data_IF_538620636226
#
_entry.id   IF_538620636226
#
_cell.length_a   1.000
_cell.length_b   1.000
_cell.length_c   1.000
_cell.angle_alpha   90.00
_cell.angle_beta   90.00
_cell.angle_gamma   90.00
#
_symmetry.space_group_name_H-M   'P 1'
#
loop_
_entity.id
_entity.type
_entity.pdbx_description
1 polymer ?
#
# COMPACT_ATOMS: atom_id res chain seq x y z
N UNK A 1 -17.06 -18.48 5.79
CA UNK A 1 -17.61 -17.64 4.86
C UNK A 1 -16.91 -17.79 3.36
N UNK A 2 -17.54 -18.06 2.14
CA UNK A 2 -16.57 -17.31 1.27
C UNK A 2 -16.82 -15.81 0.62
N UNK A 3 -16.27 -14.95 0.50
CA UNK A 3 -15.93 -13.80 -0.15
C UNK A 3 -15.09 -13.64 -1.36
N UNK A 4 -15.99 -13.74 -2.84
CA UNK A 4 -16.00 -13.63 -3.92
C UNK A 4 -15.17 -12.42 -4.65
N UNK A 5 -14.01 -12.86 -5.17
CA UNK A 5 -12.80 -11.59 -5.62
C UNK A 5 -13.85 -10.89 -6.72
N UNK A 6 -14.09 -9.44 -6.50
CA UNK A 6 -14.70 -8.62 -8.04
C UNK A 6 -13.17 -9.12 -9.24
N UNK A 7 -13.82 -8.63 -10.18
CA UNK A 7 -13.20 -8.39 -11.57
C UNK A 7 -11.46 -7.07 -11.32
N UNK A 8 -11.94 -6.87 -10.36
CA UNK A 8 -10.90 -5.65 -10.01
C UNK A 8 -9.34 -6.01 -9.06
N UNK A 9 -10.23 -7.31 -8.23
CA UNK A 9 -9.53 -7.90 -7.24
C UNK A 9 -8.47 -8.83 -8.01
N UNK A 10 -9.02 -9.58 -9.18
CA UNK A 10 -8.28 -10.54 -10.40
C UNK A 10 -7.53 -10.29 -10.78
N UNK A 11 -6.97 -8.46 -11.43
CA UNK A 11 -6.59 -7.86 -12.18
C UNK A 11 -5.25 -8.28 -11.39
N UNK A 12 -4.69 -7.89 -10.48
CA UNK A 12 -3.25 -8.70 -9.75
C UNK A 12 -3.23 -9.64 -9.61
N UNK A 13 -1.86 -9.97 -10.25
CA UNK A 13 -0.99 -11.69 -9.13
C UNK A 13 -1.34 -11.42 -7.70
N UNK A 14 -1.12 -12.24 -7.00
CA UNK A 14 -0.49 -12.41 -5.83
C UNK A 14 0.74 -11.88 -5.63
N UNK A 15 0.23 -10.31 -5.15
CA UNK A 15 1.38 -9.59 -4.34
C UNK A 15 1.37 -9.15 -3.35
N UNK A 16 2.70 -9.20 -2.06
CA UNK A 16 2.35 -8.51 -1.02
C UNK A 16 3.04 -7.40 -1.02
N UNK A 17 2.19 -6.85 -0.15
CA UNK A 17 2.36 -5.54 0.14
C UNK A 17 2.66 -4.77 1.43
N UNK A 18 3.77 -4.33 1.75
CA UNK A 18 4.35 -3.84 3.43
C UNK A 18 4.47 -2.50 3.30
N UNK A 19 3.94 -2.14 4.86
CA UNK A 19 4.19 -0.51 4.81
C UNK A 19 3.98 -0.98 6.60
N UNK A 20 5.25 0.28 6.39
CA UNK A 20 5.02 0.69 8.23
C UNK A 20 5.96 1.60 8.63
N UNK A 21 5.88 1.96 10.51
CA UNK A 21 5.44 3.19 10.51
C UNK A 21 6.48 3.08 12.30
N UNK A 22 6.82 4.38 12.21
CA UNK A 22 8.01 4.73 12.61
C UNK A 22 7.08 5.46 13.95
N UNK A 23 7.47 4.81 15.19
CA UNK A 23 6.79 5.98 16.41
C UNK A 23 8.66 6.20 17.64
N UNK A 24 9.22 7.27 17.77
CA UNK A 24 9.74 8.12 18.53
C UNK A 24 9.11 7.43 19.87
N UNK A 25 10.01 7.03 20.97
CA UNK A 25 9.96 6.79 22.03
C UNK A 25 8.80 7.61 22.82
N UNK A 26 7.62 7.34 23.69
CA UNK A 26 6.72 9.00 25.03
C UNK A 26 7.80 9.20 25.53
N UNK A 27 8.10 10.67 25.91
CA UNK A 27 9.23 11.06 26.70
C UNK A 27 7.88 11.22 27.89
N UNK A 28 8.32 10.07 29.00
CA UNK A 28 8.01 10.10 30.31
C UNK A 28 8.07 11.70 30.58
N UNK A 29 6.81 12.20 31.30
CA UNK A 29 6.52 13.81 31.28
C UNK A 29 7.77 13.54 32.26
N UNK A 30 8.97 15.65 31.89
CA UNK A 30 9.08 15.83 33.35
C UNK A 30 8.16 16.28 34.19
N UNK A 31 7.84 15.45 35.29
CA UNK A 31 6.52 15.55 36.12
C UNK A 31 7.13 16.88 36.97
N UNK A 32 6.95 18.56 36.80
CA UNK A 32 7.26 19.46 38.14
C UNK A 32 5.86 19.41 38.74
N UNK A 33 5.79 19.19 39.54
CA UNK A 33 4.41 19.62 40.62
C UNK A 33 3.53 18.87 40.56
N UNK A 34 3.28 18.68 42.26
CA UNK A 34 2.66 18.30 43.10
C UNK A 34 1.45 16.88 43.16
N UNK A 35 1.92 16.21 43.74
CA UNK A 35 0.98 15.51 45.26
C UNK A 35 -0.09 14.99 44.51
N UNK A 36 -0.37 13.41 44.10
CA UNK A 36 -1.07 12.60 43.84
C UNK A 36 -0.75 11.42 43.39
N UNK A 37 -0.96 10.61 43.76
CA UNK A 37 -0.65 8.87 44.42
C UNK A 37 -0.95 8.13 42.80
N UNK A 38 -1.17 8.44 41.67
CA UNK A 38 -1.24 7.31 40.72
C UNK A 38 0.22 7.42 39.96
N UNK A 39 0.26 5.40 39.64
CA UNK A 39 1.26 5.14 38.77
C UNK A 39 1.03 5.68 37.95
N UNK A 40 2.63 6.58 37.86
CA UNK A 40 2.90 7.36 36.08
C UNK A 40 3.42 5.92 35.39
N UNK A 41 2.40 4.56 34.64
CA UNK A 41 3.00 3.87 34.06
C UNK A 41 3.35 4.39 32.75
N UNK A 42 5.13 4.35 33.10
CA UNK A 42 5.72 4.69 31.09
C UNK A 42 5.10 3.33 30.52
N UNK A 43 4.51 3.67 29.64
CA UNK A 43 3.92 2.45 28.45
C UNK A 43 5.13 1.18 28.00
N UNK A 44 5.15 0.01 29.18
CA UNK A 44 6.54 -1.27 28.66
C UNK A 44 5.80 -1.37 27.35
N UNK A 45 6.88 -1.93 26.26
CA UNK A 45 6.63 -2.34 24.86
C UNK A 45 6.08 -3.57 24.89
N UNK A 46 5.69 -4.35 26.06
CA UNK A 46 4.60 -5.11 25.97
C UNK A 46 3.33 -4.74 26.23
N UNK A 47 2.96 -4.07 27.30
CA UNK A 47 1.97 -3.16 27.33
C UNK A 47 1.17 -2.59 26.31
N UNK A 48 2.16 -1.97 25.82
CA UNK A 48 2.05 -1.45 23.95
C UNK A 48 1.51 -2.38 22.81
N UNK A 49 2.30 -3.50 22.86
CA UNK A 49 1.66 -4.28 22.13
C UNK A 49 0.22 -5.23 22.63
N UNK A 50 0.08 -5.88 23.44
CA UNK A 50 -0.92 -6.30 24.28
C UNK A 50 -2.22 -4.91 23.86
N UNK A 51 -1.98 -3.56 23.59
CA UNK A 51 -3.06 -2.71 23.10
C UNK A 51 -3.23 -3.27 21.77
N UNK A 52 -2.13 -2.94 21.04
CA UNK A 52 -2.60 -3.21 19.37
C UNK A 52 -2.87 -4.29 19.36
N UNK A 53 -2.81 -5.66 19.75
CA UNK A 53 -3.39 -7.11 19.45
C UNK A 53 -4.68 -7.21 19.51
N UNK A 54 -5.37 -5.94 20.87
CA UNK A 54 -6.54 -6.45 21.69
C UNK A 54 -7.40 -5.64 20.49
N UNK A 55 -6.66 -4.47 20.03
CA UNK A 55 -7.71 -3.36 19.20
C UNK A 55 -7.57 -4.03 17.92
N UNK A 56 -6.59 -4.39 17.09
CA UNK A 56 -6.49 -5.28 16.34
C UNK A 56 -7.40 -6.47 16.45
N UNK A 57 -7.91 -7.60 17.06
CA UNK A 57 -8.86 -8.06 17.20
C UNK A 57 -10.68 -7.65 16.91
N UNK A 58 -10.38 -6.71 17.96
CA UNK A 58 -11.85 -5.79 17.65
C UNK A 58 -12.19 -5.38 15.95
N UNK A 59 -11.27 -4.63 15.68
CA UNK A 59 -10.91 -4.46 14.41
C UNK A 59 -11.55 -5.31 12.89
N UNK A 60 -11.21 -6.57 13.39
CA UNK A 60 -10.80 -7.86 12.45
C UNK A 60 -12.20 -8.05 12.33
N UNK A 61 -13.27 -7.91 13.57
CA UNK A 61 -14.60 -8.16 13.72
C UNK A 61 -15.54 -7.39 11.86
N UNK A 62 -15.05 -6.28 11.86
CA UNK A 62 -15.63 -5.15 11.03
C UNK A 62 -14.46 -5.75 9.11
N UNK A 63 -13.34 -5.71 9.39
CA UNK A 63 -12.24 -6.21 8.69
C UNK A 63 -11.96 -7.80 8.53
N UNK A 64 -13.26 -8.61 8.38
CA UNK A 64 -13.18 -9.90 8.65
C UNK A 64 -12.21 -10.66 7.24
N UNK A 65 -12.18 -9.84 6.17
CA UNK A 65 -11.73 -10.39 4.87
C UNK A 65 -10.04 -10.74 5.43
N UNK A 66 -9.58 -9.41 6.33
CA UNK A 66 -7.33 -9.58 6.45
C UNK A 66 -7.39 -10.93 7.86
N UNK A 67 -8.60 -11.91 8.13
CA UNK A 67 -8.54 -12.62 8.71
C UNK A 67 -9.31 -13.97 8.26
N UNK A 68 -8.58 -14.08 6.36
CA UNK A 68 -9.16 -15.21 6.00
C UNK A 68 -7.83 -15.58 5.48
N UNK A 69 -8.15 -16.37 4.45
CA UNK A 69 -7.45 -17.17 3.25
C UNK A 69 -7.42 -17.86 1.94
N UNK A 70 -6.40 -17.16 1.08
CA UNK A 70 -6.60 -17.86 -0.02
C UNK A 70 -6.98 -19.17 -0.57
N UNK A 71 -8.06 -19.60 -0.82
CA UNK A 71 -8.46 -20.97 -1.77
C UNK A 71 -8.93 -20.89 -2.99
N UNK A 72 -8.69 -22.14 -3.52
CA UNK A 72 -8.98 -22.03 -4.92
C UNK A 72 -10.59 -22.71 -4.83
N UNK A 73 -11.33 -22.33 -6.15
CA UNK A 73 -12.82 -22.89 -6.36
C UNK A 73 -12.50 -24.08 -7.26
N UNK A 74 -13.63 -24.52 -7.56
CA UNK A 74 -13.84 -25.56 -8.70
C UNK A 74 -13.33 -25.52 -9.75
N UNK A 75 -13.20 -24.04 -10.51
CA UNK A 75 -12.57 -23.31 -11.80
C UNK A 75 -11.29 -23.08 -11.23
N UNK A 76 -10.75 -23.58 -10.34
CA UNK A 76 -9.37 -23.47 -10.23
C UNK A 76 -8.99 -21.56 -9.98
N UNK A 77 -10.17 -20.28 -9.16
CA UNK A 77 -10.36 -19.19 -9.23
C UNK A 77 -9.22 -19.11 -8.02
N UNK A 78 -8.72 -18.01 -7.80
CA UNK A 78 -8.49 -17.73 -6.05
C UNK A 78 -10.01 -17.05 -5.71
N UNK A 79 -10.69 -17.44 -4.39
CA UNK A 79 -11.67 -16.95 -3.68
C UNK A 79 -10.91 -16.66 -2.03
N UNK A 80 -11.66 -15.92 -1.74
CA UNK A 80 -11.06 -15.47 -0.23
C UNK A 80 -12.05 -16.38 0.86
N UNK A 81 -11.10 -17.13 1.29
CA UNK A 81 -12.23 -17.80 2.46
C UNK A 81 -11.87 -17.48 4.07
N UNK A 82 -12.97 -16.46 4.44
CA UNK A 82 -13.25 -15.36 5.62
C UNK A 82 -13.89 -16.73 6.66
N UNK A 83 -12.43 -17.43 7.01
CA UNK A 83 -12.60 -18.65 8.19
C UNK A 83 -12.24 -18.13 9.82
N UNK A 84 -11.78 -17.19 9.84
CA UNK A 84 -10.99 -16.16 11.06
C UNK A 84 -9.82 -16.89 11.37
N UNK A 85 -8.86 -17.49 9.64
CA UNK A 85 -7.64 -18.25 10.60
C UNK A 85 -7.15 -17.23 11.25
N UNK A 86 -7.22 -15.94 11.19
CA UNK A 86 -6.76 -15.05 11.71
C UNK A 86 -5.41 -14.10 11.23
N UNK A 87 -4.35 -13.08 12.19
CA UNK A 87 -3.38 -12.70 11.35
C UNK A 87 -1.90 -12.93 12.25
N UNK A 88 -1.23 -13.00 11.73
CA UNK A 88 0.26 -13.61 12.24
C UNK A 88 0.58 -12.20 13.01
N UNK A 89 1.17 -12.29 14.51
CA UNK A 89 1.37 -11.01 15.03
C UNK A 89 2.90 -11.19 15.97
N UNK A 90 3.49 -10.77 15.11
CA UNK A 90 5.06 -11.25 15.71
C UNK A 90 5.45 -9.68 16.77
N UNK A 91 6.13 -10.12 17.66
CA UNK A 91 7.21 -9.37 18.44
C UNK A 91 8.44 -9.51 18.36
N UNK A 92 8.91 -8.24 18.10
CA UNK A 92 10.52 -8.32 17.99
C UNK A 92 11.11 -7.36 18.63
N UNK A 93 12.71 -7.31 18.86
CA UNK A 93 13.58 -6.04 19.43
C UNK A 93 14.90 -6.14 18.37
N UNK A 94 15.06 -5.15 17.86
CA UNK A 94 16.11 -4.93 17.08
C UNK A 94 17.35 -3.57 18.14
N UNK A 95 18.28 -4.24 17.95
CA UNK A 95 19.59 -3.55 19.06
C UNK A 95 20.24 -2.69 17.76
N UNK A 96 19.01 -1.23 17.30
CA UNK A 96 19.49 -0.18 16.16
C UNK A 96 18.74 0.93 16.81
N UNK A 97 19.18 2.19 16.98
CA UNK A 97 18.37 3.12 17.02
C UNK A 97 17.59 3.96 16.01
N UNK A 98 16.24 4.18 15.44
CA UNK A 98 15.31 4.79 15.12
C UNK A 98 16.10 5.73 13.95
N UNK A 99 17.14 6.24 14.32
CA UNK A 99 17.92 7.43 13.75
C UNK A 99 19.26 6.89 12.72
N UNK A 100 19.02 5.16 13.11
CA UNK A 100 20.37 4.81 12.49
C UNK A 100 18.99 3.55 10.98
N UNK A 101 18.11 3.90 11.04
CA UNK A 101 17.52 3.37 10.41
C UNK A 101 17.33 3.56 8.75
N UNK A 102 18.11 3.29 8.17
CA UNK A 102 18.85 3.77 6.75
C UNK A 102 17.36 3.53 5.55
N UNK A 103 16.70 4.80 5.76
CA UNK A 103 15.37 4.71 5.37
C UNK A 103 15.35 5.17 3.45
N UNK A 104 16.45 5.77 3.30
CA UNK A 104 17.59 6.02 1.85
C UNK A 104 17.71 4.76 1.22
N UNK A 105 18.11 3.30 1.78
CA UNK A 105 18.04 2.06 1.58
C UNK A 105 16.98 1.32 2.49
N UNK A 106 16.17 0.87 1.94
CA UNK A 106 15.05 0.00 2.62
C UNK A 106 15.49 -1.33 2.90
N UNK A 107 15.64 -1.64 1.64
CA UNK A 107 16.68 -3.09 1.62
C UNK A 107 17.50 -3.59 2.68
N UNK A 108 18.33 -2.53 3.35
CA UNK A 108 19.06 -2.52 3.81
C UNK A 108 18.60 -2.86 5.47
N UNK A 109 17.56 -1.80 5.81
CA UNK A 109 17.32 -2.08 6.94
C UNK A 109 15.47 -2.87 7.65
N UNK A 110 14.41 -2.51 6.27
CA UNK A 110 13.19 -2.76 6.56
C UNK A 110 13.53 -4.16 5.82
N UNK A 111 13.94 -4.60 4.42
CA UNK A 111 13.27 -5.52 3.92
C UNK A 111 13.81 -6.56 5.14
N UNK A 112 12.67 -7.98 4.86
CA UNK A 112 13.29 -8.93 5.38
C UNK A 112 13.78 -8.69 6.84
N UNK A 113 13.61 -7.66 7.43
CA UNK A 113 13.92 -7.59 8.96
C UNK A 113 12.65 -7.02 9.51
N UNK A 114 12.22 -5.82 9.24
CA UNK A 114 11.64 -4.90 10.06
C UNK A 114 9.92 -5.36 9.10
N UNK A 115 9.84 -5.72 8.40
CA UNK A 115 8.59 -6.12 7.57
C UNK A 115 8.32 -7.58 7.45
N UNK A 116 6.95 -7.90 7.99
CA UNK A 116 6.57 -9.17 8.64
C UNK A 116 6.81 -10.31 7.15
N UNK A 117 7.05 -11.46 6.94
CA UNK A 117 7.02 -12.35 5.85
C UNK A 117 5.93 -12.62 6.02
N UNK A 118 4.96 -13.08 5.08
CA UNK A 118 3.21 -13.59 4.92
C UNK A 118 3.52 -14.97 4.91
N UNK A 119 3.50 -15.69 6.11
CA UNK A 119 3.49 -17.29 5.95
C UNK A 119 1.83 -17.64 4.81
N UNK A 120 1.11 -17.72 6.75
CA UNK A 120 -0.28 -18.15 6.56
C UNK A 120 -1.25 -16.97 6.10
N UNK A 121 -2.36 -17.03 5.20
CA UNK A 121 -3.67 -16.29 5.65
C UNK A 121 -3.42 -14.89 4.66
N UNK A 122 -3.76 -13.80 5.05
CA UNK A 122 -3.98 -12.52 3.93
C UNK A 122 -2.89 -11.43 4.50
N UNK A 123 -2.93 -11.21 5.94
CA UNK A 123 -1.71 -10.17 6.56
C UNK A 123 -1.17 -10.99 7.68
N UNK A 124 0.29 -10.17 7.69
CA UNK A 124 0.56 -10.03 8.93
C UNK A 124 1.40 -8.92 9.81
N UNK A 125 1.77 -8.90 10.73
CA UNK A 125 2.13 -7.55 11.59
C UNK A 125 3.03 -7.77 12.51
N UNK A 126 4.15 -6.94 12.45
CA UNK A 126 5.19 -7.13 13.15
C UNK A 126 5.51 -5.42 14.03
N UNK A 127 5.46 -6.23 15.13
CA UNK A 127 6.03 -4.72 16.35
C UNK A 127 7.37 -4.91 16.95
N UNK A 128 8.06 -3.97 16.64
CA UNK A 128 9.81 -4.10 16.64
C UNK A 128 9.93 -2.99 17.57
N UNK A 129 10.62 -3.24 18.78
CA UNK A 129 11.14 -2.17 19.70
C UNK A 129 12.78 -2.05 19.42
N UNK A 130 13.15 -0.36 19.60
CA UNK A 130 14.27 -0.38 18.96
C UNK A 130 14.89 -0.26 20.20
N UNK A 131 16.27 0.00 20.29
CA UNK A 131 17.36 0.18 21.50
C UNK A 131 16.99 1.71 21.96
N UNK A 132 16.53 2.34 21.18
CA UNK A 132 15.99 4.01 21.55
C UNK A 132 15.16 3.78 22.41
N UNK A 133 14.00 3.02 22.32
CA UNK A 133 12.80 2.21 23.12
C UNK A 133 11.55 3.16 21.85
N UNK A 134 11.66 3.37 20.86
CA UNK A 134 11.16 3.81 19.72
C UNK A 134 10.23 2.63 19.09
N UNK A 135 9.39 2.41 18.34
CA UNK A 135 8.91 1.39 18.09
C UNK A 135 8.61 1.28 16.24
N UNK A 136 8.50 0.10 15.43
CA UNK A 136 8.30 -0.11 14.10
C UNK A 136 7.18 -0.88 14.02
N UNK A 137 6.13 -0.69 13.59
CA UNK A 137 4.73 -1.71 13.80
C UNK A 137 4.70 -1.70 11.98
N UNK A 138 4.82 -2.80 11.00
CA UNK A 138 4.81 -3.15 9.84
C UNK A 138 4.11 -4.08 10.17
N UNK A 139 3.24 -4.04 8.64
CA UNK A 139 2.10 -4.96 8.15
C UNK A 139 2.61 -4.97 6.69
N UNK A 140 2.08 -6.47 6.47
CA UNK A 140 2.07 -7.01 4.91
C UNK A 140 1.25 -8.11 4.65
N UNK A 141 0.50 -7.24 3.61
CA UNK A 141 -0.62 -7.80 3.30
C UNK A 141 -0.67 -8.53 1.59
N UNK A 142 -1.38 -9.17 1.49
CA UNK A 142 -2.18 -10.22 0.08
C UNK A 142 -2.83 -8.80 -1.03
N UNK A 143 -2.02 -8.20 -1.75
CA UNK A 143 -2.95 -6.83 -2.47
C UNK A 143 -3.71 -7.33 -3.03
N UNK A 144 -4.24 -8.64 -3.72
CA UNK A 144 -6.05 -9.57 -3.86
C UNK A 144 -7.25 -8.80 -3.27
N UNK A 145 -6.71 -8.87 -1.40
CA UNK A 145 -7.51 -8.60 -0.42
C UNK A 145 -7.89 -6.61 -0.40
N UNK A 146 -7.27 -6.12 -1.36
CA UNK A 146 -7.58 -4.79 -0.20
C UNK A 146 -6.53 -3.74 -1.19
N UNK A 147 -7.00 -2.62 -2.37
CA UNK A 147 -5.97 -1.82 -2.25
C UNK A 147 -5.73 -0.62 -1.72
N UNK A 148 -4.68 0.62 -1.72
CA UNK A 148 -4.15 1.25 -0.63
C UNK A 148 -5.48 1.85 0.29
N UNK A 149 -6.11 2.09 -0.46
CA UNK A 149 -7.15 2.78 0.01
C UNK A 149 -7.78 2.32 1.43
N UNK A 150 -8.34 0.58 0.75
CA UNK A 150 -8.93 0.02 1.56
C UNK A 150 -8.23 -0.53 2.81
N UNK A 151 -6.48 -0.76 2.60
CA UNK A 151 -5.49 -1.20 3.37
C UNK A 151 -5.72 0.25 4.83
N UNK A 152 -5.50 1.18 3.96
CA UNK A 152 -5.51 2.78 4.79
C UNK A 152 -6.88 2.56 5.61
N UNK A 153 -8.07 2.34 5.49
CA UNK A 153 -9.26 1.99 6.03
C UNK A 153 -8.94 1.22 7.55
N UNK A 154 -8.54 -0.02 7.10
CA UNK A 154 -8.22 -0.64 8.44
C UNK A 154 -7.04 -0.48 9.17
N UNK A 155 -6.15 0.24 8.84
CA UNK A 155 -5.13 0.51 9.41
C UNK A 155 -5.28 2.48 10.36
N UNK A 156 -6.18 2.95 9.95
CA UNK A 156 -7.23 4.17 10.74
C UNK A 156 -7.68 3.66 11.55
N UNK A 157 -8.37 2.75 11.33
CA UNK A 157 -9.80 2.11 12.31
C UNK A 157 -9.04 1.37 13.45
N UNK A 158 -8.14 0.48 12.87
CA UNK A 158 -7.32 -0.09 14.33
C UNK A 158 -6.52 0.70 15.07
N UNK A 159 -5.98 2.10 14.52
CA UNK A 159 -5.12 2.80 15.12
C UNK A 159 -6.41 3.67 16.20
N UNK A 160 -7.48 4.25 16.14
CA UNK A 160 -8.05 4.66 16.49
C UNK A 160 -8.78 3.79 17.55
N UNK A 161 -9.30 2.48 17.68
CA UNK A 161 -9.67 1.50 18.51
C UNK A 161 -8.29 1.41 19.71
N UNK A 162 -7.46 1.21 19.00
CA UNK A 162 -6.34 1.27 20.14
C UNK A 162 -5.39 2.48 20.60
N UNK A 163 -6.39 3.64 20.47
CA UNK A 163 -6.36 4.76 21.18
C UNK A 163 -7.11 4.94 22.17
N UNK A 164 -8.42 3.89 21.84
CA UNK A 164 -9.62 4.15 22.54
C UNK A 164 -10.52 5.13 22.37
N UNK A 165 -10.48 5.78 20.81
CA UNK A 165 -10.62 7.05 20.40
C UNK A 165 -12.07 6.53 19.96
N UNK A 166 -13.26 7.41 19.68
CA UNK A 166 -14.94 7.44 19.21
C UNK A 166 -14.32 6.80 17.97
N UNK A 167 -15.20 5.58 17.45
CA UNK A 167 -14.67 5.29 15.84
C UNK A 167 -15.53 6.42 14.71
N UNK A 168 -14.82 6.93 14.43
CA UNK A 168 -14.96 8.12 13.27
C UNK A 168 -14.50 7.32 11.71
N UNK A 169 -13.97 6.31 11.60
CA UNK A 169 -13.86 5.23 10.47
C UNK A 169 -14.74 4.47 10.29
N UNK A 170 -14.87 4.90 8.45
CA UNK A 170 -16.07 4.44 7.80
C UNK A 170 -16.08 2.97 7.59
N UNK A 171 -16.88 1.85 8.23
CA UNK A 171 -17.14 0.56 7.93
C UNK A 171 -17.13 0.18 6.91
N UNK A 172 -16.29 -0.74 6.38
CA UNK A 172 -16.02 -1.70 5.37
C UNK A 172 -17.32 -2.32 4.88
N UNK A 173 -17.44 -2.14 3.69
CA UNK A 173 -18.61 -2.46 2.75
C UNK A 173 -17.55 -3.98 1.98
N UNK A 174 -18.34 -5.04 2.09
CA UNK A 174 -17.67 -5.93 0.60
C UNK A 174 -18.47 -6.29 -0.35
N UNK A 175 -19.59 -5.48 -0.71
CA UNK A 175 -20.99 -5.47 -1.64
C UNK A 175 -20.05 -5.54 -2.70
N UNK A 176 -19.11 -6.65 -3.10
CA UNK A 176 -18.75 -6.79 -4.64
C UNK A 176 -19.64 -6.60 -6.09
N UNK A 177 -20.73 -6.66 -5.59
CA UNK A 177 -21.82 -6.61 -6.94
C UNK A 177 -21.99 -5.12 -7.70
N UNK A 178 -21.36 -4.35 -6.55
CA UNK A 178 -21.44 -3.06 -6.75
C UNK A 178 -20.30 -2.57 -7.94
N UNK A 179 -18.71 -3.99 -8.60
CA UNK A 179 -18.20 -3.58 -9.82
C UNK A 179 -18.82 -5.10 -10.48
N UNK A 180 -19.95 -5.70 -10.75
CA UNK A 180 -20.73 -6.56 -11.56
C UNK A 180 -20.11 -5.62 -13.17
N UNK A 181 -19.72 -6.90 -13.97
CA UNK A 181 -19.49 -6.19 -15.24
C UNK A 181 -20.98 -5.96 -16.06
N UNK A 182 -21.07 -5.07 -17.06
CA UNK A 182 -22.20 -5.06 -17.62
C UNK A 182 -23.17 -5.89 -18.11
N UNK A 183 -24.32 -6.01 -18.53
CA UNK A 183 -24.90 -6.71 -19.65
C UNK A 183 -25.75 -6.16 -20.48
N UNK A 184 -25.45 -6.52 -21.79
CA UNK A 184 -24.48 -7.49 -22.07
C UNK A 184 -23.68 -7.13 -22.15
N UNK A 185 -22.44 -8.33 -21.98
CA UNK A 185 -20.98 -8.55 -21.79
C UNK A 185 -20.37 -8.10 -23.15
N UNK A 186 -19.34 -7.56 -23.24
CA UNK A 186 -18.89 -6.84 -24.54
C UNK A 186 -18.53 -5.74 -25.26
N UNK A 187 -19.60 -4.63 -24.52
CA UNK A 187 -19.59 -2.88 -24.76
C UNK A 187 -18.39 -2.77 -24.25
N UNK A 188 -16.98 -3.08 -24.36
CA UNK A 188 -16.03 -2.37 -24.42
C UNK A 188 -15.06 -1.39 -25.17
N UNK A 189 -14.17 -0.59 -24.89
CA UNK A 189 -13.51 0.06 -25.91
C UNK A 189 -12.45 -0.86 -26.12
N UNK A 190 -11.94 -1.31 -27.42
CA UNK A 190 -10.76 -2.11 -27.94
C UNK A 190 -9.41 -1.79 -27.19
N UNK A 191 -9.23 -0.76 -26.84
CA UNK A 191 -7.75 0.14 -26.52
C UNK A 191 -7.61 -0.37 -24.76
N UNK A 192 -8.43 -1.70 -23.83
CA UNK A 192 -8.41 -1.88 -23.23
C UNK A 192 -8.02 -3.58 -23.51
N UNK A 193 -7.62 -3.73 -24.70
CA UNK A 193 -6.58 -5.51 -25.19
C UNK A 193 -5.88 -4.87 -25.01
N UNK A 194 -5.44 -4.20 -25.28
CA UNK A 194 -3.16 -3.45 -24.94
C UNK A 194 -3.29 -3.24 -23.47
N UNK A 195 -4.13 -3.30 -22.63
CA UNK A 195 -4.15 -2.88 -21.34
C UNK A 195 -3.73 -3.93 -20.04
N UNK A 196 -3.98 -5.22 -20.89
CA UNK A 196 -4.12 -6.46 -19.91
C UNK A 196 -3.33 -7.69 -20.61
N UNK A 197 -2.73 -8.06 -20.06
CA UNK A 197 -2.01 -9.75 -20.38
C UNK A 197 -2.70 -10.84 -19.57
N UNK A 198 -3.16 -12.00 -19.80
CA UNK A 198 -3.27 -13.10 -19.32
C UNK A 198 -1.91 -13.72 -18.14
N UNK A 199 -1.82 -13.41 -17.01
CA UNK A 199 -1.03 -14.27 -16.58
C UNK A 199 -0.31 -15.84 -16.46
N UNK A 200 -1.05 -16.71 -17.63
CA UNK A 200 -0.51 -17.60 -18.33
C UNK A 200 0.48 -17.34 -19.20
N UNK A 201 0.10 -16.09 -20.17
CA UNK A 201 0.98 -15.99 -21.22
C UNK A 201 2.13 -15.49 -20.85
N UNK A 202 2.98 -14.67 -19.48
CA UNK A 202 4.09 -14.57 -19.18
C UNK A 202 4.88 -15.58 -18.89
N UNK A 203 6.22 -15.76 -19.24
CA UNK A 203 7.23 -16.57 -18.48
C UNK A 203 7.24 -17.06 -17.38
N UNK A 204 7.20 -18.02 -16.42
CA UNK A 204 7.17 -17.97 -14.83
C UNK A 204 8.48 -17.05 -14.29
N UNK A 205 8.29 -17.15 -13.18
CA UNK A 205 9.15 -16.39 -12.40
C UNK A 205 10.25 -17.24 -12.42
N UNK A 206 11.58 -16.20 -12.93
CA UNK A 206 12.85 -16.81 -12.83
C UNK A 206 12.94 -16.94 -11.05
N UNK A 207 13.23 -18.06 -10.72
CA UNK A 207 13.96 -18.74 -9.58
C UNK A 207 15.00 -17.63 -8.77
N UNK A 208 14.61 -17.49 -7.29
CA UNK A 208 15.30 -16.25 -6.72
C UNK A 208 16.96 -16.37 -6.91
N UNK A 209 17.46 -15.60 -7.72
CA UNK A 209 18.80 -15.77 -7.77
C UNK A 209 19.62 -15.02 -6.20
N UNK A 210 20.64 -15.78 -6.04
CA UNK A 210 21.29 -15.29 -4.85
C UNK A 210 21.69 -14.13 -5.26
N UNK A 211 21.41 -12.76 -4.31
CA UNK A 211 21.70 -11.21 -4.81
C UNK A 211 23.01 -11.35 -4.90
N UNK A 212 24.26 -12.30 -4.81
CA UNK A 212 25.41 -12.23 -4.70
C UNK A 212 26.11 -13.02 -6.16
N UNK A 213 25.03 -13.15 -7.45
CA UNK A 213 24.95 -13.30 -8.51
C UNK A 213 24.88 -12.27 -9.76
N UNK A 214 24.00 -10.97 -9.28
CA UNK A 214 23.39 -10.50 -10.38
C UNK A 214 24.61 -9.58 -10.11
N UNK A 215 25.02 -8.92 -11.68
CA UNK A 215 26.20 -7.96 -11.93
C UNK A 215 25.54 -6.55 -12.11
N UNK A 216 24.35 -6.53 -11.55
CA UNK A 216 23.53 -5.65 -11.44
C UNK A 216 22.35 -5.07 -10.44
N UNK A 217 22.31 -5.19 -9.21
CA UNK A 217 21.79 -5.50 -8.10
C UNK A 217 20.30 -4.20 -7.74
N UNK A 218 19.44 -4.53 -8.24
CA UNK A 218 18.14 -3.53 -8.05
C UNK A 218 18.31 -3.36 -6.70
N UNK A 219 18.02 -1.63 -6.15
CA UNK A 219 18.34 -1.21 -5.13
C UNK A 219 16.91 0.06 -5.09
N UNK A 220 16.44 -0.64 -4.09
CA UNK A 220 15.06 0.69 -3.36
C UNK A 220 15.76 1.88 -2.81
N UNK A 221 15.37 2.95 -2.89
CA UNK A 221 15.29 4.27 -2.55
C UNK A 221 14.54 4.99 -1.89
N UNK A 222 14.33 5.56 -0.95
CA UNK A 222 13.41 6.60 -0.64
C UNK A 222 14.20 8.09 -0.55
N UNK A 223 13.26 8.77 -1.83
CA UNK A 223 14.11 9.77 -1.73
C UNK A 223 12.71 11.31 -1.45
N UNK A 224 13.07 11.76 -0.37
CA UNK A 224 12.85 12.95 0.28
C UNK A 224 12.97 14.20 -0.62
N UNK A 225 11.36 14.93 -1.34
CA UNK A 225 11.39 16.30 -2.30
C UNK A 225 10.87 17.47 -1.37
N UNK A 226 11.46 18.18 -1.00
CA UNK A 226 10.87 19.36 -0.44
C UNK A 226 9.99 20.23 -1.23
N UNK A 227 9.03 20.70 -0.54
CA UNK A 227 7.42 20.90 -1.42
C UNK A 227 8.17 22.22 -2.07
N UNK A 228 8.94 23.26 -1.92
CA UNK A 228 9.23 23.98 -2.86
C UNK A 228 9.75 23.64 -4.09
N UNK A 229 10.60 22.94 -3.81
CA UNK A 229 10.94 22.15 -5.17
C UNK A 229 9.76 21.61 -6.17
N UNK A 230 8.48 20.56 -5.59
CA UNK A 230 7.31 20.14 -6.06
C UNK A 230 6.64 21.35 -6.20
N UNK A 231 6.77 22.33 -5.77
CA UNK A 231 5.92 24.08 -5.71
C UNK A 231 7.04 24.17 -7.51
N UNK A 232 7.92 24.47 -7.47
CA UNK A 232 8.83 24.91 -8.89
C UNK A 232 8.45 23.88 -9.66
N UNK A 233 8.33 22.86 -9.67
CA UNK A 233 8.14 21.63 -10.92
C UNK A 233 6.41 21.94 -11.30
N UNK A 234 6.05 21.85 -10.35
CA UNK A 234 4.32 21.98 -10.74
C UNK A 234 3.87 23.64 -11.33
N UNK A 235 5.28 24.47 -11.03
CA UNK A 235 4.93 26.08 -12.02
C UNK A 235 5.72 26.07 -13.09
N UNK A 236 6.60 25.37 -13.39
CA UNK A 236 7.07 24.90 -14.80
C UNK A 236 6.15 24.28 -15.96
N UNK A 237 5.66 23.04 -15.36
CA UNK A 237 4.69 22.24 -15.64
C UNK A 237 3.45 23.12 -15.63
N UNK A 238 3.13 24.10 -15.64
CA UNK A 238 1.72 25.13 -15.87
C UNK A 238 1.83 25.82 -16.91
N UNK A 239 1.33 25.94 -18.00
CA UNK A 239 1.39 27.04 -19.01
C UNK A 239 -0.12 27.31 -19.70
N UNK A 240 0.11 28.25 -20.45
CA UNK A 240 -1.57 28.61 -20.84
C UNK A 240 -2.87 28.65 -19.79
N UNK A 241 -2.36 29.15 -18.90
CA UNK A 241 -3.45 29.32 -17.68
C UNK A 241 -4.14 27.56 -17.48
N UNK A 242 -3.73 26.45 -17.62
CA UNK A 242 -3.80 25.62 -17.69
C UNK A 242 -2.66 25.08 -16.11
N UNK A 243 -3.10 24.88 -14.65
CA UNK A 243 -2.64 24.67 -13.79
C UNK A 243 -1.89 23.13 -13.51
N UNK A 244 -1.17 22.53 -13.61
CA UNK A 244 -0.71 20.99 -13.12
C UNK A 244 -1.21 20.72 -11.98
N UNK A 245 -1.26 19.58 -11.42
CA UNK A 245 -1.15 18.90 -10.19
C UNK A 245 0.57 18.71 -9.70
N UNK A 246 0.69 18.47 -8.59
CA UNK A 246 1.76 18.25 -7.86
C UNK A 246 2.17 16.87 -8.45
N UNK A 247 1.62 15.80 -8.46
CA UNK A 247 1.50 14.41 -8.75
C UNK A 247 1.90 14.61 -10.52
N UNK A 248 1.02 15.05 -11.36
CA UNK A 248 1.47 15.47 -12.99
C UNK A 248 2.79 15.87 -13.24
N UNK A 249 3.14 16.70 -12.26
CA UNK A 249 4.20 17.38 -12.36
C UNK A 249 5.35 16.70 -12.08
N UNK A 250 5.61 15.77 -10.89
CA UNK A 250 6.40 15.24 -10.66
C UNK A 250 6.46 14.12 -11.44
N UNK A 251 5.59 13.06 -11.79
CA UNK A 251 5.21 11.93 -12.57
C UNK A 251 6.31 12.34 -13.82
N UNK A 252 5.66 13.64 -14.38
CA UNK A 252 6.33 13.87 -15.78
C UNK A 252 7.86 14.02 -15.31
N UNK A 253 8.43 14.52 -14.37
CA UNK A 253 9.70 14.89 -14.27
C UNK A 253 10.39 13.40 -14.16
N UNK A 254 9.83 12.95 -13.30
CA UNK A 254 10.48 11.76 -12.81
C UNK A 254 10.44 10.71 -14.27
N UNK A 255 9.47 10.55 -15.19
CA UNK A 255 9.39 9.91 -16.39
C UNK A 255 10.74 10.39 -17.29
N UNK A 256 10.62 12.05 -17.36
CA UNK A 256 11.66 12.21 -18.69
C UNK A 256 12.96 11.97 -18.14
N UNK A 257 13.70 11.82 -16.89
CA UNK A 257 14.65 11.47 -15.86
C UNK A 257 15.08 10.17 -16.38
N UNK A 258 14.31 9.13 -15.90
CA UNK A 258 14.49 7.37 -16.24
C UNK A 258 14.52 7.17 -17.46
N UNK A 259 13.62 8.07 -18.35
CA UNK A 259 13.75 7.93 -19.62
C UNK A 259 15.45 8.36 -20.79
N UNK A 260 15.75 9.36 -20.11
CA UNK A 260 16.76 10.16 -20.68
C UNK A 260 18.42 9.48 -20.12
N UNK A 261 17.89 8.68 -19.02
CA UNK A 261 19.00 7.84 -17.97
C UNK A 261 19.27 6.46 -18.68
N UNK A 262 18.16 5.92 -19.05
CA UNK A 262 17.61 4.39 -19.61
C UNK A 262 18.46 4.38 -21.01
N UNK A 263 17.81 5.30 -21.41
CA UNK A 263 18.51 5.27 -23.17
C UNK A 263 19.63 5.93 -23.44
N UNK A 264 20.38 6.81 -22.47
CA UNK A 264 21.28 7.70 -23.08
C UNK A 264 21.00 8.31 -24.04
N UNK A 265 22.08 9.51 -24.29
CA UNK A 265 21.69 10.86 -25.06
C UNK A 265 21.68 10.44 -26.86
N UNK A 266 21.85 9.34 -27.12
CA UNK A 266 21.91 8.84 -28.75
C UNK A 266 21.15 7.91 -28.72
N UNK A 267 20.27 7.35 -28.36
CA UNK A 267 19.18 5.79 -28.43
C UNK A 267 17.93 6.86 -28.47
N UNK A 268 17.55 7.75 -29.45
CA UNK A 268 15.96 7.98 -29.36
C UNK A 268 15.00 7.58 -29.66
N UNK A 269 15.04 6.30 -29.89
CA UNK A 269 13.86 5.56 -30.94
C UNK A 269 13.21 4.41 -29.95
N UNK A 270 13.22 4.44 -28.19
CA UNK A 270 12.89 3.52 -27.25
C UNK A 270 11.62 4.00 -27.25
N UNK A 271 10.78 3.03 -26.65
CA UNK A 271 9.39 3.40 -26.09
C UNK A 271 9.43 3.27 -24.72
N UNK A 272 9.38 4.32 -24.31
CA UNK A 272 9.11 4.21 -22.93
C UNK A 272 7.63 4.94 -22.36
N UNK A 273 7.23 4.06 -21.29
CA UNK A 273 6.06 3.99 -21.23
C UNK A 273 6.10 4.32 -19.55
N UNK A 274 4.35 4.83 -18.96
CA UNK A 274 4.61 5.61 -17.39
C UNK A 274 2.88 5.41 -17.33
N UNK A 275 2.93 4.02 -16.28
CA UNK A 275 1.47 4.06 -15.95
C UNK A 275 1.57 4.56 -14.17
N UNK A 276 0.37 5.44 -13.59
CA UNK A 276 -0.09 5.62 -12.82
C UNK A 276 -1.26 5.41 -12.49
N UNK A 277 -0.97 4.46 -10.88
CA UNK A 277 -2.28 4.35 -10.09
C UNK A 277 -3.72 5.00 -9.93
N UNK A 278 -4.99 4.79 -10.26
CA UNK A 278 -5.64 5.72 -9.85
C UNK A 278 -6.65 4.83 -9.06
N UNK A 279 -7.07 5.77 -8.53
CA UNK A 279 -8.46 4.96 -7.55
C UNK A 279 -9.63 5.20 -8.31
N UNK A 280 -10.33 4.40 -8.40
CA UNK A 280 -11.50 4.44 -9.30
C UNK A 280 -12.76 4.81 -8.36
N UNK A 281 -12.53 5.05 -7.07
CA UNK A 281 -14.35 5.21 -6.09
C UNK A 281 -15.18 6.60 -6.61
N UNK A 282 -14.26 7.62 -6.80
CA UNK A 282 -14.63 8.76 -7.19
C UNK A 282 -15.09 8.72 -8.50
N UNK A 283 -14.30 8.51 -9.39
CA UNK A 283 -15.06 8.17 -10.85
C UNK A 283 -16.20 6.98 -10.50
N UNK A 284 -16.70 6.42 -10.87
CA UNK A 284 -17.17 5.18 -10.33
C UNK A 284 -18.64 5.76 -9.71
N UNK A 285 -18.73 6.84 -9.16
CA UNK A 285 -19.23 7.48 -7.95
C UNK A 285 -19.98 9.16 -8.29
N UNK A 286 -19.57 10.04 -9.37
CA UNK A 286 -19.59 10.95 -10.18
C UNK A 286 -20.84 11.34 -10.52
N UNK A 287 -21.04 12.39 -9.52
CA UNK A 287 -22.45 12.91 -9.91
C UNK A 287 -23.73 12.35 -9.00
N UNK A 288 -23.22 11.55 -7.98
CA UNK A 288 -24.18 10.41 -7.23
C UNK A 288 -23.71 10.66 -6.01
N UNK A 289 -24.11 11.52 -4.93
CA UNK A 289 -23.94 11.03 -3.16
C UNK A 289 -24.11 10.24 -3.01
N UNK A 290 -25.09 9.55 -3.11
CA UNK A 290 -25.01 8.12 -2.48
C UNK A 290 -24.32 7.05 -2.65
N UNK A 291 -24.67 6.73 -4.11
CA UNK A 291 -23.26 5.97 -4.49
C UNK A 291 -21.80 6.23 -4.37
N UNK A 292 -21.69 7.40 -3.99
CA UNK A 292 -20.17 8.28 -3.30
C UNK A 292 -20.02 7.62 -1.70
N UNK A 293 -21.23 7.67 -1.28
CA UNK A 293 -21.11 7.22 0.12
C UNK A 293 -21.02 6.04 -0.06
N UNK A 294 -21.58 4.73 -0.80
CA UNK A 294 -21.25 3.75 -1.17
C UNK A 294 -20.24 3.20 -1.49
N UNK A 295 -19.40 4.15 -2.53
CA UNK A 295 -18.05 3.59 -2.88
C UNK A 295 -16.94 3.70 -1.86
N UNK A 296 -17.21 5.09 -1.13
CA UNK A 296 -16.34 5.76 -0.17
C UNK A 296 -16.15 4.26 0.81
N UNK A 297 -17.55 3.26 1.26
CA UNK A 297 -16.95 2.74 2.12
C UNK A 297 -17.03 1.15 1.21
N UNK A 298 -16.40 0.95 0.10
CA UNK A 298 -16.21 -0.05 -1.21
C UNK A 298 -14.54 -0.38 -0.20
N UNK A 299 -14.47 -2.07 0.44
CA UNK A 299 -13.51 -2.37 0.71
C UNK A 299 -12.86 -3.64 -0.14
N UNK A 300 -11.97 -3.33 -0.79
CA UNK A 300 -11.40 -3.92 -1.77
C UNK A 300 -10.31 -3.39 -2.97
N UNK A 301 -10.09 -4.07 -3.93
CA UNK A 301 -9.55 -3.40 -5.35
C UNK A 301 -10.43 -2.25 -6.25
N UNK A 302 -10.43 -1.13 -6.43
CA UNK A 302 -10.81 0.00 -7.24
C UNK A 302 -9.75 0.28 -8.02
N UNK A 303 -8.70 -0.21 -8.77
CA UNK A 303 -8.08 0.57 -9.20
C UNK A 303 -7.62 0.63 -10.64
N UNK A 304 -7.36 1.31 -11.46
CA UNK A 304 -7.10 1.45 -12.27
C UNK A 304 -5.37 1.98 -12.96
N UNK A 305 -4.60 1.55 -14.28
CA UNK A 305 -3.40 1.93 -14.27
C UNK A 305 -3.27 2.42 -15.91
N UNK A 306 -3.65 3.53 -16.27
CA UNK A 306 -3.60 4.36 -17.18
C UNK A 306 -2.14 4.33 -17.61
N UNK A 307 -1.68 4.09 -18.68
CA UNK A 307 -0.10 4.86 -18.80
C UNK A 307 -0.21 5.45 -20.56
N UNK A 308 0.92 5.79 -20.65
CA UNK A 308 1.14 6.82 -21.78
C UNK A 308 2.60 6.40 -22.03
N UNK A 309 2.79 6.79 -23.39
CA UNK A 309 3.82 5.78 -24.58
C UNK A 309 4.26 6.97 -25.31
N UNK A 310 5.75 7.24 -24.86
CA UNK A 310 6.40 8.52 -25.80
C UNK A 310 7.78 7.65 -26.15
N UNK A 311 8.41 8.00 -27.02
CA UNK A 311 9.23 7.75 -27.91
C UNK A 311 10.66 8.21 -26.44
N UNK A 312 12.03 8.13 -26.33
CA UNK A 312 13.06 8.29 -25.52
C UNK A 312 12.88 10.25 -26.02
N UNK A 313 12.99 10.06 -27.39
CA UNK A 313 13.39 11.67 -27.82
C UNK A 313 12.43 12.58 -27.63
N UNK A 314 11.21 12.26 -27.58
CA UNK A 314 9.82 13.39 -27.53
C UNK A 314 9.47 13.75 -26.12
N UNK A 315 10.77 12.59 -24.91
CA UNK A 315 10.25 12.94 -23.92
C UNK A 315 10.94 14.14 -23.52
N UNK A 316 12.79 14.32 -24.51
CA UNK A 316 13.45 15.52 -23.81
C UNK A 316 13.25 16.72 -24.04
N UNK A 317 11.89 16.87 -25.06
CA UNK A 317 11.60 18.37 -25.56
C UNK A 317 10.74 18.75 -24.20
#
# INVERSE_FOLDING_TARGET
QWLPQSNLDLLLPPEDVGVFFCYKKVPTGTGTGSGGGGENSSSTFGSMVSVLKKAMAQALVSYYAFAGEFVHNTGGEPVLLCNNHGVDFFEASADVELRDINLYNPDETIQGKLLPHMNEGVLSVQATELKCGGIVVACTFDHRVADAYSANMFLVSWAEIAQSKPLVSLLPSFQRSLLNPRCPAGYYDPSLDDMYVPISALPPPKDPQPAATSNDPLISRIYYVNADQLNCLRSLASCNGRKRTKLEAFSASLWKMVATIATGEHMNNNICRIGIVVDGRRRLSEGDSEKAKIMAAYFGNVLSIPFSEKRSGELKE
#
